data_IF_717017309684
#
_entry.id   IF_717017309684
#
_cell.length_a   1.000
_cell.length_b   1.000
_cell.length_c   1.000
_cell.angle_alpha   90.00
_cell.angle_beta   90.00
_cell.angle_gamma   90.00
#
_symmetry.space_group_name_H-M   'P 1'
#
loop_
_entity.id
_entity.type
_entity.pdbx_description
1 polymer ?
#
# COMPACT_ATOMS: atom_id res chain seq x y z
N UNK A 1 -0.41 15.15 15.22
CA UNK A 1 0.32 16.12 14.39
C UNK A 1 -0.86 16.69 13.44
N UNK A 2 -1.07 17.46 12.98
CA UNK A 2 -1.29 18.38 11.63
C UNK A 2 -0.27 18.56 10.73
N UNK A 3 -0.45 18.07 9.54
CA UNK A 3 0.28 18.50 8.45
C UNK A 3 0.17 19.93 7.65
N UNK A 4 1.05 20.68 7.67
CA UNK A 4 0.97 22.03 6.95
C UNK A 4 0.82 21.70 5.51
N UNK A 5 -0.46 22.10 5.19
CA UNK A 5 -1.24 22.17 3.50
C UNK A 5 -0.29 22.96 2.43
N UNK A 6 0.60 23.64 3.24
CA UNK A 6 1.43 24.29 2.70
C UNK A 6 3.01 24.07 2.18
N UNK A 7 3.27 22.93 3.15
CA UNK A 7 4.59 22.47 3.12
C UNK A 7 4.34 20.85 2.55
N UNK A 8 5.44 20.17 1.92
CA UNK A 8 6.56 21.14 1.14
C UNK A 8 6.51 22.14 -0.30
N UNK A 9 6.97 23.43 -0.35
CA UNK A 9 6.79 23.94 -1.18
C UNK A 9 8.16 23.67 -2.29
N UNK A 10 8.37 24.27 -4.05
CA UNK A 10 8.88 23.47 -4.74
C UNK A 10 10.16 24.03 -4.25
N UNK A 11 10.63 24.85 -3.60
CA UNK A 11 11.90 25.00 -3.17
C UNK A 11 12.37 23.57 -2.27
N UNK A 12 11.80 23.49 -1.25
CA UNK A 12 12.18 22.26 -0.20
C UNK A 12 12.19 21.02 -0.85
N UNK A 13 11.78 20.55 -2.05
CA UNK A 13 10.92 19.13 -2.94
C UNK A 13 12.58 19.39 -3.65
N UNK A 14 12.67 20.47 -4.44
CA UNK A 14 14.46 20.62 -5.06
C UNK A 14 15.66 20.43 -4.14
N UNK A 15 15.12 21.03 -3.20
CA UNK A 15 16.16 20.80 -1.79
C UNK A 15 16.74 19.51 -1.10
N UNK A 16 15.34 18.61 -1.48
CA UNK A 16 15.41 16.76 -0.98
C UNK A 16 15.76 15.93 -2.31
N UNK A 17 15.34 16.31 -3.49
CA UNK A 17 15.08 15.38 -4.56
C UNK A 17 16.44 15.50 -5.31
N UNK A 18 16.97 17.09 -5.47
CA UNK A 18 17.75 17.33 -6.54
C UNK A 18 17.02 18.41 -7.47
N UNK A 19 17.60 19.29 -8.03
CA UNK A 19 16.76 19.72 -9.34
C UNK A 19 16.79 18.42 -11.11
N UNK A 20 17.41 17.76 -10.98
CA UNK A 20 17.19 16.37 -11.93
C UNK A 20 16.07 16.03 -11.80
N UNK A 21 15.68 15.24 -10.39
CA UNK A 21 14.88 14.45 -9.90
C UNK A 21 13.16 15.47 -10.12
N UNK A 22 13.40 16.66 -9.44
CA UNK A 22 12.59 17.53 -9.32
C UNK A 22 11.87 16.93 -11.10
N UNK A 23 12.65 18.00 -12.13
CA UNK A 23 12.40 17.54 -13.15
C UNK A 23 11.58 16.55 -14.14
N UNK A 24 12.45 15.72 -13.83
CA UNK A 24 11.85 14.45 -13.99
C UNK A 24 10.03 14.16 -13.37
N UNK A 25 10.24 14.10 -12.49
CA UNK A 25 9.24 14.53 -11.63
C UNK A 25 7.77 15.38 -11.94
N UNK A 26 8.27 16.42 -12.35
CA UNK A 26 7.05 17.44 -13.33
C UNK A 26 6.79 16.58 -14.10
N UNK A 27 7.12 16.05 -15.07
CA UNK A 27 6.79 15.07 -16.54
C UNK A 27 5.89 13.73 -15.52
N UNK A 28 7.00 13.07 -14.49
CA UNK A 28 5.38 11.74 -13.83
C UNK A 28 4.16 12.65 -13.75
N UNK A 29 4.32 13.62 -12.84
CA UNK A 29 2.74 14.14 -12.40
C UNK A 29 2.12 14.46 -13.87
N UNK A 30 2.65 15.19 -14.97
CA UNK A 30 1.78 15.67 -16.07
C UNK A 30 2.04 14.08 -16.77
N UNK A 31 2.53 13.34 -16.70
CA UNK A 31 1.86 11.88 -17.94
C UNK A 31 1.19 11.04 -16.56
N UNK A 32 0.59 11.49 -15.44
CA UNK A 32 -0.49 10.95 -14.97
C UNK A 32 0.21 9.78 -13.78
N UNK A 33 1.45 9.75 -14.10
CA UNK A 33 2.18 8.18 -13.45
C UNK A 33 2.03 8.06 -12.24
N UNK A 34 1.41 8.71 -11.22
CA UNK A 34 0.91 9.04 -10.02
C UNK A 34 -0.21 8.05 -9.51
N UNK A 35 -0.54 7.55 -9.13
CA UNK A 35 -1.53 6.30 -8.93
C UNK A 35 -1.89 5.80 -7.18
N UNK A 36 -3.52 6.23 -6.72
CA UNK A 36 -3.70 6.01 -5.51
C UNK A 36 -2.86 6.55 -4.64
N UNK A 37 -2.84 8.46 -4.36
CA UNK A 37 -2.69 8.53 -3.74
C UNK A 37 -3.20 8.68 -2.51
N UNK A 38 -2.81 8.45 -1.54
CA UNK A 38 -3.59 8.57 0.08
C UNK A 38 -2.38 8.78 1.06
N UNK A 39 -3.32 9.02 2.33
CA UNK A 39 -2.19 10.13 3.17
C UNK A 39 -2.68 9.12 4.23
N UNK A 40 -1.63 8.86 5.58
CA UNK A 40 -1.73 8.46 6.71
C UNK A 40 -1.24 9.50 7.52
N UNK A 41 -2.14 10.23 8.53
CA UNK A 41 -1.73 11.03 9.26
C UNK A 41 -0.46 11.71 8.58
N UNK A 42 1.12 11.76 8.77
CA UNK A 42 2.10 12.54 8.39
C UNK A 42 2.65 11.84 7.03
N UNK A 43 1.59 10.37 6.85
CA UNK A 43 2.70 9.82 5.69
C UNK A 43 2.00 10.37 4.54
N UNK A 44 2.52 10.28 3.55
CA UNK A 44 1.57 10.20 2.36
C UNK A 44 2.29 8.99 1.22
N UNK A 45 1.44 8.49 0.97
CA UNK A 45 1.75 6.89 -0.23
C UNK A 45 1.23 6.97 -1.67
N UNK A 46 1.40 6.59 -2.31
CA UNK A 46 1.30 6.26 -4.02
C UNK A 46 2.08 5.10 -4.46
N UNK A 47 1.10 4.96 -5.83
CA UNK A 47 2.00 3.87 -6.40
C UNK A 47 2.69 4.72 -7.64
N UNK A 48 3.57 4.93 -8.47
CA UNK A 48 4.39 5.62 -9.09
C UNK A 48 4.23 4.29 -10.62
N UNK A 49 3.95 4.89 -11.75
CA UNK A 49 4.10 3.66 -12.74
C UNK A 49 5.01 4.02 -13.65
N UNK A 50 6.35 3.57 -13.39
CA UNK A 50 7.74 3.77 -14.02
C UNK A 50 8.07 2.67 -15.39
N UNK A 51 9.34 2.48 -15.33
CA UNK A 51 9.86 1.26 -16.76
C UNK A 51 9.55 0.16 -16.01
N UNK A 52 8.96 -0.15 -14.66
CA UNK A 52 9.10 -1.86 -14.17
C UNK A 52 7.45 -2.22 -14.51
N UNK A 53 7.32 -3.30 -14.98
CA UNK A 53 5.97 -3.90 -15.21
C UNK A 53 5.56 -3.81 -13.55
N UNK A 54 5.48 -3.69 -12.29
CA UNK A 54 4.82 -3.55 -11.29
C UNK A 54 5.04 -1.57 -10.62
N UNK A 55 3.93 -1.42 -10.87
CA UNK A 55 4.14 -0.06 -10.04
C UNK A 55 5.21 0.49 -8.76
N UNK A 56 5.83 1.45 -8.87
CA UNK A 56 6.52 1.67 -7.69
C UNK A 56 6.03 1.95 -6.88
N UNK A 57 6.09 1.10 -5.63
CA UNK A 57 5.48 1.96 -3.49
C UNK A 57 5.99 3.13 -3.38
N UNK A 58 5.82 4.36 -3.06
CA UNK A 58 6.45 5.50 -2.94
C UNK A 58 5.76 5.62 -1.43
N UNK A 59 6.62 6.25 -0.58
CA UNK A 59 5.87 6.66 0.77
C UNK A 59 6.79 7.70 1.55
N UNK A 60 6.46 8.70 1.76
CA UNK A 60 7.17 10.01 2.09
C UNK A 60 6.45 10.52 3.78
N UNK A 61 7.26 10.77 4.51
CA UNK A 61 6.84 11.33 5.70
C UNK A 61 6.92 12.53 5.65
N UNK A 62 6.27 13.40 6.13
CA UNK A 62 6.04 14.75 6.71
C UNK A 62 6.25 15.29 7.84
N UNK A 63 7.09 16.53 8.15
CA UNK A 63 7.14 16.93 9.72
C UNK A 63 6.21 18.07 9.51
N UNK A 64 5.97 19.19 9.96
CA UNK A 64 5.34 20.52 10.23
C UNK A 64 5.90 21.43 8.81
N UNK A 65 7.16 21.33 8.79
CA UNK A 65 8.04 22.27 8.21
C UNK A 65 9.24 21.03 7.41
N UNK A 66 9.49 20.41 7.34
CA UNK A 66 10.39 19.18 6.89
C UNK A 66 10.50 18.11 5.94
N UNK A 67 10.81 17.66 5.35
CA UNK A 67 10.78 16.12 5.05
C UNK A 67 11.56 14.93 5.93
N UNK A 68 11.23 14.09 6.57
CA UNK A 68 11.33 13.46 7.69
C UNK A 68 12.26 12.14 7.41
N UNK A 69 11.56 11.72 6.51
CA UNK A 69 11.72 10.40 5.10
C UNK A 69 11.05 10.13 4.31
N UNK A 70 11.80 9.07 3.40
CA UNK A 70 11.17 8.74 2.06
C UNK A 70 11.77 7.74 1.34
N UNK A 71 10.90 7.16 0.76
CA UNK A 71 11.19 5.54 0.65
C UNK A 71 10.55 5.57 -0.74
N UNK A 72 11.06 4.83 -1.87
CA UNK A 72 10.70 4.00 -2.93
C UNK A 72 11.08 3.20 -3.27
N UNK A 73 10.36 2.25 -3.76
CA UNK A 73 10.92 0.60 -3.71
C UNK A 73 11.55 0.43 -5.80
N UNK A 74 11.88 1.73 -5.94
CA UNK A 74 12.80 1.76 -7.37
C UNK A 74 14.19 1.26 -7.12
N UNK A 75 15.02 0.73 -8.10
CA UNK A 75 16.16 0.84 -8.20
C UNK A 75 17.12 2.09 -7.29
N UNK A 76 16.82 3.31 -7.94
CA UNK A 76 17.24 4.29 -7.46
C UNK A 76 16.64 5.28 -6.15
N UNK A 77 15.88 4.45 -5.78
CA UNK A 77 14.81 4.95 -4.45
C UNK A 77 15.08 4.84 -2.81
N UNK A 78 16.53 4.16 -2.88
CA UNK A 78 16.93 3.74 -1.80
C UNK A 78 17.13 4.81 -0.73
N UNK A 79 17.20 5.75 -0.99
CA UNK A 79 17.86 7.06 0.06
C UNK A 79 16.42 8.18 -0.27
N UNK A 80 15.76 8.40 -0.80
CA UNK A 80 14.59 8.61 -0.92
C UNK A 80 14.69 9.80 -1.84
N UNK A 81 15.51 10.08 -2.58
CA UNK A 81 15.74 11.28 -3.71
C UNK A 81 15.38 10.70 -5.02
N UNK A 82 14.46 10.19 -4.82
CA UNK A 82 14.27 9.21 -6.75
C UNK A 82 13.03 10.30 -7.55
N UNK A 83 12.95 10.23 -8.86
CA UNK A 83 12.23 11.24 -9.59
C UNK A 83 10.49 10.56 -9.06
N UNK A 84 10.20 9.66 -8.72
CA UNK A 84 9.12 9.18 -7.75
C UNK A 84 8.70 9.76 -6.80
N UNK A 85 9.50 9.94 -5.57
CA UNK A 85 9.27 10.89 -4.38
C UNK A 85 9.10 12.00 -5.12
N UNK A 86 9.62 12.76 -5.93
CA UNK A 86 9.86 14.11 -6.40
C UNK A 86 8.22 14.35 -6.92
N UNK A 87 7.70 13.17 -7.95
CA UNK A 87 6.48 13.25 -8.33
C UNK A 87 5.36 13.29 -7.29
N UNK A 88 5.27 12.48 -6.24
CA UNK A 88 4.72 12.41 -5.11
C UNK A 88 4.44 13.84 -4.42
N UNK A 89 5.45 14.26 -4.04
CA UNK A 89 5.75 15.57 -3.32
C UNK A 89 5.42 16.77 -4.44
N UNK A 90 5.49 16.56 -5.45
CA UNK A 90 4.71 18.04 -6.56
C UNK A 90 3.58 17.29 -6.54
N UNK A 91 3.00 16.39 -6.43
CA UNK A 91 1.24 16.21 -6.49
C UNK A 91 0.87 16.71 -5.42
N UNK A 92 1.15 16.61 -4.38
CA UNK A 92 0.79 16.93 -3.03
C UNK A 92 1.10 18.38 -2.73
N UNK A 93 2.12 19.33 -2.77
CA UNK A 93 2.17 20.85 -2.79
C UNK A 93 1.22 21.06 -3.93
N UNK A 94 0.65 20.60 -5.23
CA UNK A 94 -0.26 20.91 -6.43
C UNK A 94 -1.94 20.49 -5.84
N UNK A 95 -2.14 19.79 -5.16
CA UNK A 95 -3.64 18.85 -5.57
C UNK A 95 -3.17 18.27 -4.01
N UNK A 96 -3.43 18.92 -2.76
CA UNK A 96 -3.19 17.77 -1.68
C UNK A 96 -4.53 17.58 -1.55
N UNK A 97 -5.70 17.77 -1.96
CA UNK A 97 -6.87 17.35 -1.91
C UNK A 97 -7.08 15.78 -2.70
N UNK A 98 -5.78 15.69 -3.49
CA UNK A 98 -6.04 14.06 -4.60
C UNK A 98 -5.36 13.11 -3.30
N UNK A 99 -4.85 13.40 -2.58
CA UNK A 99 -4.55 12.43 -0.74
C UNK A 99 -5.65 11.94 0.27
N UNK A 100 -6.34 11.26 -0.50
CA UNK A 100 -7.33 10.70 0.01
C UNK A 100 -7.22 10.46 1.67
N UNK A 101 -7.58 10.29 2.75
CA UNK A 101 -7.48 9.48 3.89
C UNK A 101 -8.34 8.29 3.82
N UNK A 102 -8.25 7.28 3.52
CA UNK A 102 -9.00 6.11 3.48
C UNK A 102 -9.25 6.22 5.18
N UNK A 103 -10.31 5.26 5.81
CA UNK A 103 -10.62 5.16 7.04
C UNK A 103 -10.05 3.60 6.62
N UNK A 104 -9.67 3.88 8.34
CA UNK A 104 -8.40 2.48 8.56
C UNK A 104 -9.23 0.95 7.77
N UNK A 105 -8.59 0.43 7.35
CA UNK A 105 -9.05 -0.70 6.69
C UNK A 105 -9.93 -1.60 7.60
N UNK A 106 -9.67 -1.69 8.95
CA UNK A 106 -10.93 -2.33 9.81
C UNK A 106 -12.18 -1.71 9.91
N UNK A 107 -12.21 -0.13 9.85
CA UNK A 107 -13.40 0.75 9.41
C UNK A 107 -14.20 0.30 8.04
N UNK A 108 -13.58 -0.13 7.31
CA UNK A 108 -13.87 -0.38 5.65
C UNK A 108 -14.32 -1.65 5.65
N UNK A 109 -13.54 -2.70 6.05
CA UNK A 109 -13.84 -3.86 6.48
C UNK A 109 -15.20 -4.43 7.65
N UNK A 110 -15.11 -3.28 8.59
CA UNK A 110 -16.69 -3.69 9.56
C UNK A 110 -17.85 -3.44 8.95
N UNK A 111 -17.84 -2.35 7.68
CA UNK A 111 -18.80 -2.49 7.12
C UNK A 111 -19.70 -3.68 6.44
N UNK A 112 -19.00 -4.68 5.96
CA UNK A 112 -19.00 -5.91 5.02
C UNK A 112 -19.84 -6.72 5.63
N UNK A 113 -20.59 -7.57 5.28
CA UNK A 113 -20.45 -9.10 5.91
C UNK A 113 -19.60 -9.74 5.94
N UNK A 114 -20.03 -10.90 6.73
CA UNK A 114 -19.10 -12.25 6.78
C UNK A 114 -18.70 -12.91 5.79
N UNK A 115 -19.68 -13.31 4.81
CA UNK A 115 -19.45 -13.85 3.86
C UNK A 115 -18.92 -12.78 2.40
N UNK A 116 -19.20 -11.46 1.95
CA UNK A 116 -18.43 -10.87 1.65
C UNK A 116 -16.52 -10.93 2.06
N UNK A 117 -16.81 -11.13 3.20
CA UNK A 117 -14.97 -10.68 3.98
C UNK A 117 -14.24 -12.13 3.03
N UNK A 118 -15.28 -13.63 3.36
CA UNK A 118 -14.90 -14.78 3.39
C UNK A 118 -14.67 -14.48 1.53
N UNK A 119 -15.25 -14.12 0.99
CA UNK A 119 -14.90 -13.93 -0.87
C UNK A 119 -14.11 -13.37 -1.34
N UNK A 120 -13.61 -11.78 -0.36
CA UNK A 120 -12.67 -10.96 -0.49
C UNK A 120 -11.39 -12.09 -0.21
N UNK A 121 -11.01 -12.96 0.95
CA UNK A 121 -9.86 -13.52 1.57
C UNK A 121 -9.71 -14.62 0.45
N UNK A 122 -10.57 -15.01 0.05
CA UNK A 122 -10.09 -16.25 -1.08
C UNK A 122 -9.90 -15.86 -2.71
N UNK A 123 -10.45 -14.69 -3.01
CA UNK A 123 -9.64 -13.76 -3.90
C UNK A 123 -8.30 -13.09 -3.93
N UNK A 124 -7.94 -12.84 -2.69
CA UNK A 124 -6.47 -12.88 -2.07
C UNK A 124 -5.42 -13.76 -2.36
N UNK A 125 -6.41 -15.08 -1.90
CA UNK A 125 -5.36 -16.01 -1.67
C UNK A 125 -5.15 -16.47 -3.55
N UNK A 126 -6.72 -16.77 -3.91
CA UNK A 126 -6.16 -17.09 -5.62
C UNK A 126 -5.18 -16.18 -5.97
N UNK A 127 -5.17 -14.93 -6.05
CA UNK A 127 -3.65 -13.62 -6.46
C UNK A 127 -2.63 -14.13 -5.66
N UNK A 128 -2.27 -14.12 -4.45
CA UNK A 128 -1.19 -14.58 -4.04
C UNK A 128 -1.27 -16.05 -3.17
N UNK A 129 -1.06 -17.61 -3.83
CA UNK A 129 -1.13 -18.16 -2.86
C UNK A 129 -0.21 -18.46 -1.60
N UNK A 130 0.77 -17.76 -1.74
CA UNK A 130 1.49 -18.06 -0.47
C UNK A 130 0.59 -17.10 0.65
N UNK A 131 -0.48 -16.54 0.84
CA UNK A 131 -1.09 -16.32 1.78
C UNK A 131 -2.32 -17.37 2.53
N UNK A 132 -2.52 -18.40 1.87
CA UNK A 132 -2.96 -19.89 2.14
C UNK A 132 -2.30 -20.15 3.89
N UNK A 133 -0.62 -20.33 3.45
CA UNK A 133 -0.07 -20.65 4.64
C UNK A 133 -0.08 -19.87 5.92
N UNK A 134 -0.01 -18.33 5.52
CA UNK A 134 -0.39 -17.55 6.36
C UNK A 134 -1.18 -17.59 7.18
N UNK A 135 -2.55 -17.35 6.41
CA UNK A 135 -4.46 -17.77 7.44
C UNK A 135 -3.96 -19.14 8.28
N UNK A 136 -3.45 -20.44 7.40
CA UNK A 136 -3.89 -21.47 8.51
C UNK A 136 -2.62 -21.60 9.64
N UNK A 137 -1.42 -20.72 9.12
CA UNK A 137 -0.60 -20.47 10.39
C UNK A 137 -1.01 -19.61 12.02
N UNK A 138 -1.58 -18.77 11.39
CA UNK A 138 -2.53 -17.78 12.38
C UNK A 138 -3.78 -18.57 12.89
N UNK A 139 -4.43 -19.66 11.97
CA UNK A 139 -5.59 -19.80 12.63
C UNK A 139 -5.44 -21.16 13.36
N UNK A 140 -4.30 -21.86 13.07
CA UNK A 140 -3.35 -22.89 14.09
C UNK A 140 -2.98 -22.44 15.55
N UNK A 141 -2.71 -21.04 15.23
CA UNK A 141 -2.53 -20.70 16.77
C UNK A 141 -3.04 -20.20 17.45
N UNK A 142 -4.44 -19.81 17.13
CA UNK A 142 -5.35 -19.30 18.17
C UNK A 142 -6.88 -19.68 17.46
N UNK A 143 -7.06 -20.90 17.45
CA UNK A 143 -8.50 -21.20 16.88
C UNK A 143 -9.45 -20.39 16.97
N UNK A 144 -10.46 -20.39 15.87
CA UNK A 144 -11.98 -19.46 16.58
C UNK A 144 -12.74 -19.94 17.30
N UNK A 145 -13.15 -19.01 18.38
CA UNK A 145 -13.78 -19.71 19.25
C UNK A 145 -15.53 -20.91 18.28
N UNK A 146 -15.39 -22.21 18.59
CA UNK A 146 -15.94 -22.92 18.25
C UNK A 146 -15.76 -24.25 17.45
N UNK A 147 -14.37 -24.04 17.26
CA UNK A 147 -13.59 -25.43 16.51
C UNK A 147 -13.06 -26.42 17.50
N UNK A 148 -12.84 -27.38 17.90
CA UNK A 148 -12.41 -28.77 18.48
C UNK A 148 -11.14 -28.69 17.57
N UNK A 149 -9.86 -29.23 18.45
CA UNK A 149 -8.73 -29.93 17.82
C UNK A 149 -9.10 -30.84 16.68
N UNK A 150 -9.60 -31.34 16.43
CA UNK A 150 -10.57 -32.41 15.82
C UNK A 150 -10.40 -32.43 14.14
N UNK A 151 -11.25 -31.11 14.09
CA UNK A 151 -11.44 -30.45 12.92
C UNK A 151 -10.08 -29.74 12.14
N UNK A 152 -9.22 -29.50 13.14
CA UNK A 152 -7.60 -28.77 12.17
C UNK A 152 -6.56 -30.17 11.84
N UNK A 153 -7.04 -31.34 12.75
CA UNK A 153 -6.01 -32.25 12.40
C UNK A 153 -6.23 -33.50 11.29
N UNK A 154 -7.55 -33.33 10.68
CA UNK A 154 -7.93 -34.44 10.02
C UNK A 154 -7.61 -34.61 8.58
N UNK A 155 -6.54 -35.13 7.72
CA UNK A 155 -6.42 -35.35 6.61
C UNK A 155 -7.78 -35.31 5.73
N UNK A 156 -8.46 -34.66 5.04
CA UNK A 156 -9.36 -35.53 4.32
C UNK A 156 -9.54 -36.72 3.58
N UNK A 157 -10.24 -37.37 3.80
CA UNK A 157 -9.93 -38.56 3.38
C UNK A 157 -10.03 -38.84 2.07
N UNK A 158 -9.52 -39.32 0.87
CA UNK A 158 -9.85 -38.97 -0.74
C UNK A 158 -10.88 -39.94 -0.90
N UNK A 159 -11.95 -39.33 -1.71
CA UNK A 159 -13.14 -39.60 -1.95
C UNK A 159 -13.18 -41.28 -2.56
N UNK A 160 -14.29 -41.50 -2.21
CA UNK A 160 -14.30 -43.34 -2.32
C UNK A 160 -14.74 -43.88 -3.74
N UNK A 161 -14.17 -44.80 -4.56
CA UNK A 161 -14.36 -44.84 -6.07
C UNK A 161 -15.95 -45.04 -6.04
N UNK A 162 -16.56 -45.00 -7.10
CA UNK A 162 -17.86 -45.18 -7.44
C UNK A 162 -18.00 -46.61 -7.85
N UNK A 163 -18.94 -47.64 -6.95
CA UNK A 163 -19.00 -49.10 -7.18
C UNK A 163 -19.38 -49.71 -8.30
N UNK A 164 -19.39 -50.35 -8.53
CA UNK A 164 -19.45 -50.90 -10.00
C UNK A 164 -21.27 -51.22 -9.77
#
# INVERSE_FOLDING_TARGET
>A
MKLNPNFPTPADIRAWVGEAAYQRGQHYVRAGRVRHPRRQGPVLKALCVGQAIEPYRVQVRLGEDEILDARCTCPAGRDGRCKHVAAVLILWHQHPQAFQTPPPLSTLLAQWEKAALLDLIEAMIARYPDLADFVWLKMSSAPPKGLSEEDITSPGAPPRPPTP
#
